data_IF_231879506660
#
_entry.id   IF_231879506660
#
_cell.length_a   1.000
_cell.length_b   1.000
_cell.length_c   1.000
_cell.angle_alpha   90.00
_cell.angle_beta   90.00
_cell.angle_gamma   90.00
#
_symmetry.space_group_name_H-M   'P 1'
#
loop_
_entity.id
_entity.type
_entity.pdbx_description
1 polymer ?
#
# COMPACT_ATOMS: atom_id res chain seq x y z
N UNK A 1 29.00 -48.87 -1.94
CA UNK A 1 27.40 -48.76 -2.67
C UNK A 1 25.86 -48.26 -2.52
N UNK A 2 26.36 -48.62 -0.65
CA UNK A 2 24.67 -48.24 0.32
C UNK A 2 24.88 -46.68 0.48
N UNK A 3 25.78 -45.83 0.64
CA UNK A 3 26.09 -44.41 0.76
C UNK A 3 25.72 -43.36 -0.06
N UNK A 4 26.07 -44.05 -1.41
CA UNK A 4 25.47 -42.91 -3.01
C UNK A 4 24.32 -43.11 -3.27
N UNK A 5 23.71 -43.87 -2.33
CA UNK A 5 21.81 -44.37 -2.99
C UNK A 5 20.88 -43.63 -1.60
N UNK A 6 21.51 -43.44 -0.48
CA UNK A 6 21.13 -42.09 0.47
C UNK A 6 21.56 -40.71 -0.13
N UNK A 7 22.61 -40.37 -0.66
CA UNK A 7 22.53 -39.29 -0.61
C UNK A 7 21.70 -38.77 -2.16
N UNK A 8 21.53 -40.03 -3.08
CA UNK A 8 21.00 -39.55 -4.28
C UNK A 8 18.92 -39.52 -3.49
N UNK A 9 18.99 -40.52 -2.77
CA UNK A 9 17.18 -39.87 -2.17
C UNK A 9 17.61 -39.05 -1.59
N UNK A 10 17.74 -38.49 -0.65
CA UNK A 10 18.12 -37.03 -0.04
C UNK A 10 17.85 -36.00 -0.91
N UNK A 11 18.77 -36.01 -2.19
CA UNK A 11 18.80 -34.59 -3.16
C UNK A 11 17.66 -35.40 -4.21
N UNK A 12 16.76 -36.64 -4.55
CA UNK A 12 15.52 -36.75 -4.80
C UNK A 12 14.65 -36.07 -4.18
N UNK A 13 14.42 -36.05 -2.92
CA UNK A 13 13.50 -35.69 -1.65
C UNK A 13 13.61 -33.91 -1.86
N UNK A 14 14.75 -33.37 -2.19
CA UNK A 14 14.64 -32.20 -1.91
C UNK A 14 14.08 -31.33 -3.41
N UNK A 15 14.40 -32.14 -4.28
CA UNK A 15 13.99 -31.50 -5.87
C UNK A 15 12.59 -31.69 -5.56
N UNK A 16 11.90 -32.61 -5.30
CA UNK A 16 10.34 -32.90 -4.57
C UNK A 16 9.46 -31.85 -4.17
N UNK A 17 10.11 -32.07 -2.67
CA UNK A 17 10.17 -30.87 -2.18
C UNK A 17 9.84 -29.36 -2.60
N UNK A 18 10.46 -28.88 -3.65
CA UNK A 18 10.80 -28.17 -4.21
C UNK A 18 9.97 -27.68 -5.51
N UNK A 19 8.72 -28.68 -5.88
CA UNK A 19 8.24 -28.91 -6.89
C UNK A 19 6.82 -28.44 -6.52
N UNK A 20 6.98 -28.93 -5.22
CA UNK A 20 5.11 -29.47 -4.23
C UNK A 20 4.98 -28.14 -3.86
N UNK A 21 5.73 -26.87 -3.38
CA UNK A 21 5.73 -25.65 -2.91
C UNK A 21 5.41 -24.80 -4.12
N UNK A 22 5.17 -25.21 -5.27
CA UNK A 22 5.65 -24.11 -6.54
C UNK A 22 4.01 -23.73 -6.95
N UNK A 23 3.08 -24.55 -6.81
CA UNK A 23 1.90 -24.47 -6.73
C UNK A 23 0.74 -24.33 -6.38
N UNK A 24 1.08 -23.28 -4.94
CA UNK A 24 0.26 -23.27 -4.01
C UNK A 24 -0.72 -21.85 -4.55
N UNK A 25 -1.75 -22.00 -5.24
CA UNK A 25 -2.68 -20.91 -5.52
C UNK A 25 -4.11 -21.16 -4.34
N UNK A 26 -4.46 -20.15 -3.92
CA UNK A 26 -5.02 -20.26 -3.08
C UNK A 26 -6.37 -19.11 -3.35
N UNK A 27 -7.61 -19.43 -2.93
CA UNK A 27 -9.01 -18.66 -3.48
C UNK A 27 -9.23 -17.79 -2.04
N UNK A 28 -9.26 -16.85 -2.84
CA UNK A 28 -9.78 -15.57 -1.97
C UNK A 28 -11.10 -15.06 -2.44
N UNK A 29 -12.15 -15.19 -1.16
CA UNK A 29 -13.88 -14.30 -1.88
C UNK A 29 -13.64 -13.25 -0.72
N UNK A 30 -13.79 -12.00 -1.76
CA UNK A 30 -13.36 -11.16 -1.44
C UNK A 30 -15.08 -10.04 -1.63
N UNK A 31 -15.79 -9.32 -0.67
CA UNK A 31 -16.85 -9.17 -0.15
C UNK A 31 -17.28 -7.62 -0.67
N UNK A 32 -17.82 -7.35 -2.37
CA UNK A 32 -17.78 -5.85 -3.22
C UNK A 32 -19.40 -5.77 -2.43
N UNK A 33 -19.49 -4.63 -2.38
CA UNK A 33 -20.59 -3.60 -2.26
C UNK A 33 -20.53 -2.37 -2.70
N UNK A 34 -21.14 -1.95 -3.29
CA UNK A 34 -21.37 -0.32 -3.67
C UNK A 34 -22.01 0.51 -3.23
N UNK A 35 -21.60 1.85 -2.70
CA UNK A 35 -22.80 2.46 -1.55
C UNK A 35 -23.71 3.65 -2.75
N UNK A 36 -23.38 3.61 -3.99
CA UNK A 36 -24.04 4.08 -5.09
C UNK A 36 -25.45 3.54 -5.79
N UNK A 37 -25.33 2.47 -5.49
CA UNK A 37 -26.46 1.52 -6.14
C UNK A 37 -27.01 0.75 -4.70
N UNK A 38 -27.87 1.36 -4.17
CA UNK A 38 -27.70 0.48 -2.83
C UNK A 38 -28.93 -0.51 -3.03
N UNK A 39 -29.96 -0.58 -4.22
CA UNK A 39 -30.50 -1.67 -4.53
C UNK A 39 -29.66 -2.64 -5.10
N UNK A 40 -28.56 -2.87 -5.08
CA UNK A 40 -27.57 -3.75 -6.13
C UNK A 40 -27.40 -4.70 -4.54
N UNK A 41 -27.46 -6.25 -5.11
CA UNK A 41 -27.08 -6.91 -3.77
C UNK A 41 -25.50 -7.19 -4.03
N UNK A 42 -25.11 -7.05 -2.94
CA UNK A 42 -23.36 -7.07 -2.52
C UNK A 42 -23.36 -8.46 -3.54
N UNK A 43 -22.13 -8.42 -4.24
CA UNK A 43 -21.73 -9.53 -4.80
C UNK A 43 -20.22 -10.32 -3.80
N UNK A 44 -19.79 -11.67 -4.21
CA UNK A 44 -18.63 -12.45 -3.42
C UNK A 44 -17.86 -12.32 -4.73
N UNK A 45 -17.08 -11.34 -4.97
CA UNK A 45 -16.18 -12.31 -5.59
C UNK A 45 -14.51 -13.20 -5.58
N UNK A 46 -14.12 -14.26 -6.13
CA UNK A 46 -13.62 -14.99 -6.48
C UNK A 46 -12.01 -14.83 -6.86
N UNK A 47 -10.84 -14.82 -6.04
CA UNK A 47 -9.87 -13.99 -6.74
C UNK A 47 -8.67 -15.30 -5.93
N UNK A 48 -7.88 -15.80 -7.38
CA UNK A 48 -6.61 -17.04 -6.98
C UNK A 48 -5.35 -16.24 -6.99
N UNK A 49 -5.08 -16.61 -5.61
CA UNK A 49 -3.60 -15.52 -5.34
C UNK A 49 -3.06 -16.54 -5.34
N UNK A 50 -1.32 -16.81 -5.99
CA UNK A 50 -0.14 -17.66 -5.67
C UNK A 50 0.18 -17.27 -4.62
N UNK A 51 0.60 -18.33 -3.60
CA UNK A 51 1.02 -17.97 -2.50
C UNK A 51 2.81 -18.02 -2.47
N UNK A 52 3.30 -18.50 -3.36
CA UNK A 52 4.78 -18.66 -3.46
C UNK A 52 5.48 -16.81 -3.86
N UNK A 53 4.51 -16.02 -4.49
CA UNK A 53 4.85 -14.84 -4.54
C UNK A 53 3.79 -13.89 -3.77
N UNK A 54 3.45 -13.87 -2.65
CA UNK A 54 2.76 -13.39 -1.66
C UNK A 54 3.70 -13.11 -0.30
N UNK A 55 3.49 -12.39 0.63
CA UNK A 55 3.83 -12.34 1.91
C UNK A 55 2.85 -13.29 3.09
N UNK A 56 3.36 -13.87 4.01
CA UNK A 56 2.84 -14.49 4.86
C UNK A 56 0.95 -14.12 5.33
N UNK A 57 1.50 -12.90 5.44
CA UNK A 57 -0.23 -12.08 6.10
C UNK A 57 -0.92 -12.20 4.57
N UNK A 58 -2.65 -11.56 5.24
CA UNK A 58 -3.42 -11.74 4.44
C UNK A 58 -3.64 -10.33 3.44
N UNK A 59 -3.31 -9.47 4.29
CA UNK A 59 -3.11 -7.95 4.19
C UNK A 59 -2.25 -8.27 2.64
N UNK A 60 -1.27 -8.87 2.56
CA UNK A 60 -0.14 -9.20 1.30
C UNK A 60 -0.90 -9.26 0.26
N UNK A 61 -2.03 -10.64 0.42
CA UNK A 61 -2.85 -10.97 -0.29
C UNK A 61 -3.87 -10.31 -1.13
N UNK A 62 -4.29 -9.13 -0.24
CA UNK A 62 -5.64 -8.31 -0.38
C UNK A 62 -4.58 -6.75 -1.19
N UNK A 63 -3.39 -6.75 -0.94
CA UNK A 63 -2.92 -5.56 -1.51
C UNK A 63 -2.17 -6.35 -2.99
N UNK A 64 -1.78 -7.18 -3.08
CA UNK A 64 -1.44 -8.24 -4.37
C UNK A 64 -2.80 -8.11 -5.38
N UNK A 65 -3.87 -8.75 -5.15
CA UNK A 65 -5.36 -8.54 -5.89
C UNK A 65 -5.91 -7.07 -6.07
N UNK A 66 -5.80 -6.07 -5.46
CA UNK A 66 -6.04 -4.36 -5.54
C UNK A 66 -5.20 -3.91 -6.57
N UNK A 67 -3.41 -4.82 -6.28
CA UNK A 67 -2.43 -3.42 -7.55
C UNK A 67 -2.68 -4.85 -8.59
N UNK A 68 -2.79 -5.64 -8.91
CA UNK A 68 -4.05 -6.70 -10.15
C UNK A 68 -5.38 -5.81 -11.18
N UNK A 69 -6.09 -6.09 -10.20
CA UNK A 69 -7.57 -5.58 -10.57
C UNK A 69 -7.84 -4.32 -10.59
N UNK A 70 -7.14 -3.20 -9.52
CA UNK A 70 -7.44 -1.58 -9.72
C UNK A 70 -6.06 -1.40 -10.21
N UNK A 71 -6.30 -0.59 -11.65
CA UNK A 71 -5.35 0.47 -12.33
C UNK A 71 -5.66 1.23 -11.40
N UNK A 72 -6.17 1.74 -10.52
CA UNK A 72 -6.54 3.10 -9.94
C UNK A 72 -5.50 2.99 -8.96
N UNK A 73 -5.21 2.58 -8.27
CA UNK A 73 -4.35 2.48 -7.09
C UNK A 73 -2.40 3.10 -7.63
N UNK A 74 -2.70 4.70 -7.27
CA UNK A 74 -1.57 5.15 -7.44
C UNK A 74 -0.28 5.15 -6.58
N UNK A 75 0.88 4.33 -7.86
CA UNK A 75 1.82 3.44 -7.11
C UNK A 75 3.00 4.83 -6.62
N UNK A 76 3.48 4.47 -5.33
CA UNK A 76 4.87 5.90 -4.80
C UNK A 76 5.77 5.33 -4.96
N UNK A 77 6.64 5.59 -5.72
CA UNK A 77 7.74 4.82 -5.31
C UNK A 77 8.76 5.45 -3.80
N UNK A 78 9.60 4.80 -3.73
CA UNK A 78 10.44 5.05 -2.17
C UNK A 78 10.98 6.26 -2.21
N UNK A 79 11.75 7.00 -3.14
CA UNK A 79 12.23 8.47 -2.95
C UNK A 79 10.98 9.31 -3.08
N UNK A 80 9.71 8.97 -3.64
CA UNK A 80 8.72 10.03 -3.67
C UNK A 80 7.82 10.01 -2.13
N UNK A 81 8.19 8.72 -1.62
CA UNK A 81 7.65 8.36 -0.28
C UNK A 81 8.72 9.62 0.77
N UNK A 82 10.04 9.50 0.48
CA UNK A 82 11.07 9.76 1.01
C UNK A 82 11.06 11.66 1.37
N UNK A 83 10.25 11.86 0.53
CA UNK A 83 9.23 13.94 0.02
C UNK A 83 8.85 14.31 1.19
N UNK A 84 7.82 13.13 1.61
CA UNK A 84 6.85 13.47 2.99
C UNK A 84 7.14 12.99 4.55
N UNK A 85 8.61 12.53 4.54
CA UNK A 85 9.58 12.41 6.13
C UNK A 85 9.65 13.49 6.82
N UNK A 86 9.20 13.82 7.81
CA UNK A 86 9.14 14.90 9.03
C UNK A 86 7.89 15.99 8.23
N UNK A 87 7.18 15.68 7.50
CA UNK A 87 6.29 16.45 7.23
C UNK A 87 4.79 15.48 7.89
N UNK A 88 4.74 14.52 7.14
CA UNK A 88 3.49 13.90 8.11
C UNK A 88 3.55 13.06 9.17
N UNK A 89 4.62 13.56 9.91
CA UNK A 89 4.81 13.22 11.70
C UNK A 89 4.16 14.23 12.38
N UNK A 90 3.35 14.84 12.15
CA UNK A 90 3.11 16.03 12.47
C UNK A 90 1.78 15.21 13.68
N UNK A 91 1.24 15.20 15.13
CA UNK A 91 0.59 15.01 16.03
C UNK A 91 -0.63 15.53 16.17
N UNK A 92 -0.64 17.37 15.14
CA UNK A 92 -1.74 17.55 15.57
C UNK A 92 -2.03 18.74 16.64
N UNK A 93 -0.69 18.90 17.51
CA UNK A 93 -1.01 18.78 18.62
C UNK A 93 -1.01 20.76 18.98
N UNK A 94 -0.83 21.29 18.01
CA UNK A 94 -1.01 22.88 17.83
C UNK A 94 -0.15 23.73 18.79
N UNK A 95 1.28 22.56 19.00
CA UNK A 95 2.70 23.94 20.07
C UNK A 95 3.17 24.61 19.07
N UNK A 96 2.86 24.14 17.37
CA UNK A 96 3.72 25.26 16.75
C UNK A 96 2.83 26.60 16.17
N UNK A 97 1.77 26.34 16.52
CA UNK A 97 0.31 27.86 16.46
C UNK A 97 0.29 28.76 17.80
N UNK A 98 0.91 27.75 18.81
CA UNK A 98 0.72 28.69 20.02
C UNK A 98 2.04 28.84 20.42
N UNK A 99 3.13 28.41 19.38
CA UNK A 99 3.98 29.21 19.41
C UNK A 99 4.52 30.59 18.35
N UNK A 100 3.61 30.64 17.64
CA UNK A 100 3.88 31.77 16.41
C UNK A 100 3.13 32.89 16.76
N UNK A 101 4.13 33.59 17.10
CA UNK A 101 3.52 35.27 17.58
C UNK A 101 2.69 35.87 16.14
N UNK A 102 2.71 35.38 15.12
CA UNK A 102 1.91 35.87 13.65
C UNK A 102 0.50 35.47 13.88
N UNK A 103 0.68 34.55 14.00
CA UNK A 103 -0.33 33.50 14.92
C UNK A 103 -1.54 34.09 15.90
N UNK A 104 -0.72 34.41 16.75
CA UNK A 104 -1.75 35.25 17.91
C UNK A 104 -1.86 36.66 17.57
N UNK A 105 -1.26 37.12 16.68
CA UNK A 105 -1.99 38.77 16.36
C UNK A 105 -2.91 38.60 15.49
N UNK A 106 -3.03 37.29 14.35
CA UNK A 106 -3.55 37.42 13.35
C UNK A 106 -4.63 35.47 13.15
N UNK A 107 -5.41 35.40 13.80
CA UNK A 107 -5.72 34.08 13.81
C UNK A 107 -6.52 33.65 13.37
N UNK A 108 -7.38 34.75 12.43
CA UNK A 108 -8.53 34.63 11.35
C UNK A 108 -8.12 35.05 10.00
N UNK A 109 -6.50 35.55 9.83
CA UNK A 109 -6.07 35.58 8.33
C UNK A 109 -4.74 34.38 8.44
N UNK A 110 -4.56 33.85 9.37
CA UNK A 110 -3.00 33.42 9.45
C UNK A 110 -3.96 31.97 9.51
N UNK A 111 -3.49 31.17 8.98
CA UNK A 111 -3.83 29.43 9.05
C UNK A 111 -3.62 28.77 10.25
N UNK A 112 -1.83 29.22 9.95
CA UNK A 112 -0.98 28.95 11.27
C UNK A 112 0.26 27.68 10.17
N UNK A 113 1.22 27.22 11.00
CA UNK A 113 2.34 26.26 10.50
C UNK A 113 1.48 25.03 10.66
N UNK A 114 1.01 24.71 10.97
CA UNK A 114 0.13 23.39 11.25
C UNK A 114 -0.62 23.12 10.11
N UNK A 115 -1.27 23.92 9.83
CA UNK A 115 -2.64 24.12 8.52
C UNK A 115 -1.73 24.24 7.30
N UNK A 116 -0.34 25.15 7.42
CA UNK A 116 0.27 25.09 6.33
C UNK A 116 1.51 24.18 6.07
N UNK A 117 2.10 22.95 7.16
CA UNK A 117 2.67 21.83 6.58
C UNK A 117 1.44 21.00 6.10
N UNK A 118 0.57 20.36 6.59
CA UNK A 118 -0.45 19.18 6.40
C UNK A 118 -0.91 20.11 4.91
N UNK A 119 -0.97 21.15 4.49
CA UNK A 119 -1.07 21.65 3.41
C UNK A 119 -0.74 21.91 1.82
N UNK A 120 0.61 21.67 2.41
CA UNK A 120 2.03 21.25 1.79
C UNK A 120 1.93 19.80 1.64
N UNK A 121 1.70 18.94 2.41
CA UNK A 121 1.89 17.70 2.29
C UNK A 121 0.64 17.24 1.25
N UNK A 122 -0.36 17.69 1.53
CA UNK A 122 -1.62 17.87 0.40
C UNK A 122 -1.05 18.05 -0.91
N UNK A 123 -0.73 19.08 -1.16
CA UNK A 123 0.01 19.80 -2.47
C UNK A 123 0.93 18.47 -3.44
N UNK A 124 2.07 18.40 -2.37
CA UNK A 124 3.33 17.45 -2.90
C UNK A 124 2.67 16.35 -3.23
N UNK A 125 1.54 15.64 -2.60
CA UNK A 125 0.93 14.28 -3.35
C UNK A 125 0.54 14.42 -4.27
N UNK A 126 -0.51 15.90 -4.63
CA UNK A 126 -1.41 15.65 -5.38
C UNK A 126 -0.27 16.19 -6.72
N UNK A 127 0.71 17.03 -7.04
CA UNK A 127 1.71 17.06 -7.50
C UNK A 127 2.56 16.24 -8.07
N UNK A 128 2.64 15.05 -7.37
CA UNK A 128 3.06 13.62 -7.61
C UNK A 128 2.12 12.73 -8.75
N UNK A 129 0.96 12.94 -7.74
CA UNK A 129 0.22 12.46 -8.70
C UNK A 129 -0.41 12.87 -10.31
N UNK A 130 -0.11 14.59 -10.30
CA UNK A 130 -0.11 14.94 -11.74
C UNK A 130 1.12 14.96 -12.41
N UNK A 131 1.93 14.83 -12.17
CA UNK A 131 3.36 14.37 -12.93
C UNK A 131 3.25 13.23 -13.71
N UNK A 132 2.63 12.14 -13.05
CA UNK A 132 2.65 10.87 -13.20
C UNK A 132 1.78 10.45 -13.82
N UNK A 133 0.23 11.29 -14.15
CA UNK A 133 -0.80 11.27 -15.26
C UNK A 133 -0.52 12.15 -16.88
N UNK A 134 1.16 12.79 -16.59
CA UNK A 134 1.23 13.60 -17.67
C UNK A 134 1.38 14.85 -17.66
N UNK A 135 0.59 15.44 -16.84
CA UNK A 135 0.03 16.31 -16.90
C UNK A 135 1.34 17.28 -16.27
N UNK A 136 1.95 18.39 -17.68
CA UNK A 136 3.14 19.09 -17.38
C UNK A 136 2.46 20.62 -17.40
N UNK A 137 2.81 21.45 -16.21
CA UNK A 137 2.49 23.14 -16.10
C UNK A 137 3.13 23.64 -17.67
#
# INVERSE_FOLDING_TARGET
MLLLNNMQNKLLNRTTLKENIRALKKEFKIYRWNPDNPYQKPDLQSYFVDLSTCGPMVLDALQKIKAEDDSSEYKQTPAERKRLDGLYECILCACCSTSCPSYWWNPEQILGPAALLHGTVGLQTVEMILQKNGYKH
#
